data_IF_340417163207
#
_entry.id   IF_340417163207
#
_cell.length_a   1.000
_cell.length_b   1.000
_cell.length_c   1.000
_cell.angle_alpha   90.00
_cell.angle_beta   90.00
_cell.angle_gamma   90.00
#
_symmetry.space_group_name_H-M   'P 1'
#
loop_
_entity.id
_entity.type
_entity.pdbx_description
1 polymer ?
#
# COMPACT_ATOMS: atom_id res chain seq x y z
N UNK A 1 3.54 -6.35 -15.75
CA UNK A 1 3.37 -6.59 -13.94
C UNK A 1 2.67 -5.88 -13.01
N UNK A 2 1.43 -6.05 -12.50
CA UNK A 2 1.44 -5.23 -11.28
C UNK A 2 1.91 -6.33 -9.96
N UNK A 3 1.87 -5.46 -8.88
CA UNK A 3 2.06 -6.16 -7.70
C UNK A 3 1.21 -6.68 -6.91
N UNK A 4 1.16 -7.97 -6.04
CA UNK A 4 0.24 -8.82 -5.73
C UNK A 4 -0.58 -8.26 -4.73
N UNK A 5 -1.84 -7.59 -5.81
CA UNK A 5 -3.14 -6.74 -4.89
C UNK A 5 -4.00 -7.50 -3.75
N UNK A 6 -3.77 -8.85 -3.20
CA UNK A 6 -5.27 -8.98 -2.19
C UNK A 6 -5.77 -8.27 -1.81
N UNK A 7 -5.53 -7.18 -0.35
CA UNK A 7 -6.24 -6.53 0.15
C UNK A 7 -6.50 -5.14 -0.57
N UNK A 8 -5.12 -4.77 -1.37
CA UNK A 8 -5.06 -3.56 -2.46
C UNK A 8 -6.40 -3.35 -3.16
N UNK A 9 -7.17 -4.42 -3.90
CA UNK A 9 -7.79 -4.59 -4.89
C UNK A 9 -9.43 -3.73 -4.47
N UNK A 10 -9.64 -3.66 -2.94
CA UNK A 10 -10.81 -3.13 -3.06
C UNK A 10 -10.48 -1.68 -2.44
N UNK A 11 -9.31 -0.75 -2.05
CA UNK A 11 -9.23 0.73 -2.03
C UNK A 11 -8.64 1.14 -3.22
N UNK A 12 -8.02 0.53 -4.38
CA UNK A 12 -7.62 1.06 -5.38
C UNK A 12 -8.51 0.03 -6.88
N UNK A 13 -9.37 -0.46 -6.58
CA UNK A 13 -10.30 -0.86 -7.45
C UNK A 13 -10.96 -0.40 -8.47
N UNK A 14 -10.89 1.08 -8.58
CA UNK A 14 -11.71 1.42 -9.81
C UNK A 14 -10.39 1.89 -10.63
N UNK A 15 -8.91 2.13 -10.38
CA UNK A 15 -8.13 2.00 -10.88
C UNK A 15 -7.15 1.09 -11.55
N UNK A 16 -7.51 -0.02 -10.66
CA UNK A 16 -6.97 -1.73 -10.71
C UNK A 16 -8.15 -1.95 -12.05
N UNK A 17 -9.17 -1.55 -12.17
CA UNK A 17 -10.20 -2.02 -13.53
C UNK A 17 -9.89 -1.03 -14.78
N UNK A 18 -9.68 0.37 -14.70
CA UNK A 18 -9.66 1.39 -15.72
C UNK A 18 -8.15 0.34 -16.25
N UNK A 19 -7.32 0.33 -15.86
CA UNK A 19 -5.96 -0.65 -16.21
C UNK A 19 -6.01 -1.75 -16.79
N UNK A 20 -6.86 -2.45 -16.08
CA UNK A 20 -7.56 -3.84 -16.87
C UNK A 20 -7.90 -3.70 -17.60
N UNK A 21 -8.83 -2.88 -18.17
CA UNK A 21 -9.81 -2.48 -19.12
C UNK A 21 -8.95 -1.95 -20.38
N UNK A 22 -7.97 -1.37 -20.39
CA UNK A 22 -6.98 -0.61 -21.42
C UNK A 22 -5.74 -2.05 -21.82
N UNK A 23 -5.61 -2.87 -20.61
CA UNK A 23 -4.79 -3.80 -21.00
C UNK A 23 -5.74 -4.81 -22.10
N UNK A 24 -7.00 -5.26 -21.79
CA UNK A 24 -7.85 -5.95 -23.03
C UNK A 24 -7.62 -5.87 -24.09
N UNK A 25 -6.89 -4.25 -24.67
CA UNK A 25 -6.91 -4.12 -25.87
C UNK A 25 -5.51 -4.87 -26.42
N UNK A 26 -4.90 -6.34 -26.09
CA UNK A 26 -3.81 -6.69 -26.36
C UNK A 26 -2.31 -6.14 -26.64
N UNK A 27 -2.05 -6.00 -27.65
CA UNK A 27 -0.83 -5.26 -27.82
C UNK A 27 -0.19 -3.34 -27.30
N UNK A 28 -1.29 -3.29 -27.30
CA UNK A 28 -1.51 -1.61 -26.47
C UNK A 28 -0.72 -1.44 -25.47
N UNK A 29 -0.81 -2.53 -24.44
CA UNK A 29 -0.23 -2.52 -22.91
C UNK A 29 1.23 -3.06 -23.27
N UNK A 30 2.30 -3.01 -24.04
CA UNK A 30 3.30 -3.22 -24.40
C UNK A 30 4.02 -2.09 -24.61
N UNK A 31 3.59 -1.17 -25.39
CA UNK A 31 3.75 0.01 -26.64
C UNK A 31 3.60 1.08 -25.19
N UNK A 32 3.35 1.40 -24.08
CA UNK A 32 2.75 2.10 -23.45
C UNK A 32 1.48 3.03 -23.43
N UNK A 33 0.92 2.61 -24.51
CA UNK A 33 -0.54 3.28 -24.65
C UNK A 33 -1.30 3.23 -22.91
N UNK A 34 -1.19 2.24 -22.35
CA UNK A 34 -1.92 2.45 -21.07
C UNK A 34 -0.83 3.57 -19.66
N UNK A 35 0.28 3.69 -20.08
CA UNK A 35 1.03 4.67 -18.92
C UNK A 35 -0.11 5.52 -18.07
N UNK A 36 -1.11 6.52 -18.57
CA UNK A 36 -1.72 6.93 -17.81
C UNK A 36 -2.76 6.69 -16.71
N UNK A 37 -3.49 5.57 -17.26
CA UNK A 37 -4.18 4.73 -16.09
C UNK A 37 -2.96 3.95 -14.62
N UNK A 38 -1.82 3.31 -15.41
CA UNK A 38 -0.75 2.82 -14.53
C UNK A 38 -0.43 3.70 -13.86
N UNK A 39 0.11 5.30 -13.89
CA UNK A 39 0.64 6.27 -13.35
C UNK A 39 -0.59 6.94 -11.96
N UNK A 40 -1.92 6.95 -12.54
CA UNK A 40 -3.15 6.70 -11.68
C UNK A 40 -2.90 5.85 -10.51
N UNK A 41 -3.14 4.43 -11.12
CA UNK A 41 -2.83 3.44 -10.16
C UNK A 41 -1.94 3.13 -9.13
N UNK A 42 -0.73 3.88 -9.79
CA UNK A 42 0.57 4.01 -8.86
C UNK A 42 0.24 4.85 -7.80
N UNK A 43 -0.34 6.10 -7.92
CA UNK A 43 -0.90 7.23 -7.07
C UNK A 43 -1.44 6.70 -5.85
N UNK A 44 -2.68 5.87 -5.85
CA UNK A 44 -3.19 5.31 -5.18
C UNK A 44 -2.23 4.21 -4.13
N UNK A 45 -2.06 3.33 -4.97
CA UNK A 45 -0.84 2.73 -4.46
C UNK A 45 0.22 2.97 -3.64
N UNK A 46 0.44 4.34 -3.67
CA UNK A 46 1.40 5.11 -3.03
C UNK A 46 0.55 5.78 -1.71
N UNK A 47 -0.50 5.96 -1.81
CA UNK A 47 -1.06 6.75 -0.69
C UNK A 47 -2.01 5.74 0.31
N UNK A 48 -2.02 4.69 -0.23
CA UNK A 48 -2.10 3.37 0.55
C UNK A 48 -1.22 2.93 1.26
N UNK A 49 -0.07 2.72 1.14
CA UNK A 49 1.51 2.42 1.21
C UNK A 49 1.98 3.33 2.54
N UNK A 50 1.76 5.02 2.39
CA UNK A 50 2.37 5.86 3.16
C UNK A 50 1.28 6.03 4.46
N UNK A 51 -0.46 5.33 4.33
CA UNK A 51 -1.33 5.49 5.66
C UNK A 51 -0.99 4.29 5.93
N UNK A 52 -0.75 3.07 5.67
CA UNK A 52 -0.13 1.98 6.29
C UNK A 52 1.25 2.09 7.24
N UNK A 53 2.12 2.89 6.62
CA UNK A 53 3.42 3.26 6.95
C UNK A 53 3.03 3.96 8.05
N UNK A 54 2.51 5.05 8.20
CA UNK A 54 2.15 6.11 9.38
C UNK A 54 1.31 5.03 10.41
N UNK A 55 0.78 4.37 9.94
CA UNK A 55 -0.53 3.67 11.35
C UNK A 55 0.69 2.74 12.00
N UNK A 56 1.34 1.77 11.11
CA UNK A 56 2.28 1.47 11.66
C UNK A 56 3.42 1.66 12.21
N UNK A 57 4.06 3.00 12.14
CA UNK A 57 4.89 3.75 13.01
C UNK A 57 4.13 4.01 14.22
N UNK A 58 2.68 4.73 14.51
CA UNK A 58 2.57 4.91 15.48
C UNK A 58 2.42 3.94 16.88
N UNK A 59 1.46 2.46 15.80
CA UNK A 59 1.58 1.30 16.66
C UNK A 59 3.13 0.96 17.11
N UNK A 60 4.12 0.70 16.47
CA UNK A 60 5.52 1.03 16.88
C UNK A 60 6.03 1.31 17.66
N UNK A 61 5.63 2.95 17.98
CA UNK A 61 5.93 3.85 19.27
C UNK A 61 4.75 3.14 20.88
N UNK A 62 3.91 3.20 20.13
CA UNK A 62 2.96 2.08 21.65
C UNK A 62 3.66 1.41 22.11
N UNK A 63 3.65 -0.08 20.90
CA UNK A 63 4.06 -1.14 21.08
C UNK A 63 6.06 -0.59 22.31
N UNK A 64 6.99 0.06 21.74
CA UNK A 64 7.99 0.63 22.48
C UNK A 64 7.62 0.93 23.85
N UNK A 65 6.81 1.84 24.04
CA UNK A 65 6.56 2.62 25.35
C UNK A 65 6.35 1.16 26.28
N UNK A 66 4.77 0.98 25.90
CA UNK A 66 4.59 -0.97 26.70
C UNK A 66 6.16 -1.52 27.21
N UNK A 67 6.66 -1.88 26.13
CA UNK A 67 7.89 -2.34 26.31
C UNK A 67 9.34 -1.66 27.46
N UNK A 68 9.10 -0.10 27.08
CA UNK A 68 9.80 0.36 28.09
C UNK A 68 9.30 0.42 29.37
N UNK A 69 8.12 0.56 29.30
CA UNK A 69 6.97 0.87 30.98
C UNK A 69 7.65 -0.75 31.88
N UNK A 70 7.24 -1.83 30.91
CA UNK A 70 7.02 -3.23 31.62
C UNK A 70 8.65 -3.40 31.76
N UNK A 71 9.80 -2.85 31.12
CA UNK A 71 11.10 -3.08 31.24
C UNK A 71 11.68 -1.99 33.10
N UNK A 72 11.21 -1.37 33.11
CA UNK A 72 11.56 -0.30 33.99
C UNK A 72 11.05 -0.88 35.10
N UNK A 73 9.88 -1.33 35.54
CA UNK A 73 8.80 -2.07 36.32
C UNK A 73 9.30 -3.20 36.61
N UNK A 74 10.01 -4.17 35.84
CA UNK A 74 11.15 -5.34 35.67
C UNK A 74 12.17 -5.06 36.86
N UNK A 75 12.84 -3.99 36.58
CA UNK A 75 14.48 -3.24 37.11
C UNK A 75 13.81 -3.14 38.05
N UNK A 76 13.00 -2.74 38.61
CA UNK A 76 12.63 -1.95 40.16
C UNK A 76 12.12 -3.21 41.47
N UNK A 77 12.26 -4.23 40.69
CA UNK A 77 12.08 -5.48 41.37
C UNK A 77 13.32 -6.00 42.03
#
# INVERSE_FOLDING_TARGET
>A
MHAQLSDKKLVCKEFIQALEECHAGGWTRFVGACNKQKDELNQCLRSERIARTAKNREEAKERRLKTDRALEEFRAL
#
